data_IF_703475842085
#
_entry.id   IF_703475842085
#
_cell.length_a   1.000
_cell.length_b   1.000
_cell.length_c   1.000
_cell.angle_alpha   90.00
_cell.angle_beta   90.00
_cell.angle_gamma   90.00
#
_symmetry.space_group_name_H-M   'P 1'
#
loop_
_entity.id
_entity.type
_entity.pdbx_description
1 polymer ?
#
# COMPACT_ATOMS: atom_id res chain seq x y z
N UNK A 1 -2.69 -17.06 -10.82
CA UNK A 1 -2.74 -15.51 -10.55
C UNK A 1 -1.53 -14.33 -10.15
N UNK A 2 -0.92 -13.45 -10.89
CA UNK A 2 -0.20 -12.65 -10.82
C UNK A 2 0.15 -12.18 -9.22
N UNK A 3 0.83 -12.58 -8.52
CA UNK A 3 0.61 -11.54 -7.34
C UNK A 3 1.83 -10.49 -7.85
N UNK A 4 1.20 -9.20 -7.50
CA UNK A 4 1.94 -8.12 -7.86
C UNK A 4 3.25 -7.69 -6.33
N UNK A 5 3.75 -8.52 -6.59
CA UNK A 5 4.84 -8.71 -5.29
C UNK A 5 6.08 -7.84 -5.02
N UNK A 6 5.56 -6.92 -6.05
CA UNK A 6 7.12 -6.03 -6.03
C UNK A 6 6.54 -4.63 -6.07
N UNK A 7 5.29 -4.10 -5.81
CA UNK A 7 4.82 -2.49 -6.25
C UNK A 7 4.99 -2.19 -5.09
N UNK A 8 4.54 -2.43 -3.85
CA UNK A 8 4.21 -1.92 -2.39
C UNK A 8 5.57 -1.70 -1.42
N UNK A 9 5.69 -0.62 -1.29
CA UNK A 9 7.17 -0.39 -0.27
C UNK A 9 6.83 -0.09 1.20
N UNK A 10 7.92 0.04 1.55
CA UNK A 10 7.30 0.52 3.51
C UNK A 10 7.34 1.74 3.44
N UNK A 11 6.98 2.91 2.64
CA UNK A 11 7.14 4.59 1.94
C UNK A 11 5.17 4.37 1.55
N UNK A 12 4.68 5.79 2.42
CA UNK A 12 3.54 6.09 2.55
C UNK A 12 3.20 6.31 1.33
N UNK A 13 3.92 7.62 0.88
CA UNK A 13 3.30 8.06 -0.45
C UNK A 13 3.19 7.59 -1.96
N UNK A 14 4.21 6.38 -1.77
CA UNK A 14 4.52 5.47 -3.01
C UNK A 14 3.16 4.36 -2.85
N UNK A 15 3.32 4.12 -2.03
CA UNK A 15 1.71 3.15 -1.50
C UNK A 15 0.57 3.96 -1.96
N UNK A 16 0.50 5.10 -1.70
CA UNK A 16 -0.87 5.67 -1.75
C UNK A 16 -0.62 6.30 -3.22
N UNK A 17 0.28 6.26 -4.24
CA UNK A 17 0.16 6.28 -6.03
C UNK A 17 0.07 5.51 -6.00
N UNK A 18 0.25 3.97 -5.96
CA UNK A 18 0.05 2.44 -6.27
C UNK A 18 -1.74 2.71 -6.17
N UNK A 19 -2.24 2.49 -4.99
CA UNK A 19 -3.65 2.47 -4.67
C UNK A 19 -4.56 3.08 -5.23
N UNK A 20 -3.67 4.22 -6.04
CA UNK A 20 -4.52 5.19 -6.92
C UNK A 20 -4.79 4.48 -8.03
N UNK A 21 -3.64 3.78 -8.80
CA UNK A 21 -3.40 3.10 -10.14
C UNK A 21 -4.45 1.96 -9.66
N UNK A 22 -4.51 1.26 -8.82
CA UNK A 22 -4.82 -0.13 -8.50
C UNK A 22 -6.14 -0.27 -8.01
N UNK A 23 -7.02 1.17 -7.67
CA UNK A 23 -8.26 0.41 -7.15
C UNK A 23 -9.11 2.39 -7.18
N UNK A 24 -9.74 2.37 -7.56
CA UNK A 24 -10.98 3.52 -8.30
C UNK A 24 -11.32 3.78 -6.68
N UNK A 25 -10.79 4.25 -6.12
CA UNK A 25 -10.99 4.85 -4.46
C UNK A 25 -11.90 6.29 -4.08
N UNK A 26 -13.25 6.49 -4.71
CA UNK A 26 -13.79 8.04 -4.60
C UNK A 26 -13.56 8.81 -3.30
N UNK A 27 -13.13 8.41 -2.24
CA UNK A 27 -13.07 8.66 -0.67
C UNK A 27 -11.40 8.90 -0.57
N UNK A 28 -11.00 10.19 -0.42
CA UNK A 28 -9.70 10.41 0.17
C UNK A 28 -9.18 9.71 1.43
N UNK A 29 -10.39 9.79 2.41
CA UNK A 29 -10.31 9.30 3.56
C UNK A 29 -9.23 7.78 3.59
N UNK A 30 -10.64 6.73 2.71
CA UNK A 30 -10.37 5.61 2.26
C UNK A 30 -9.48 4.81 2.03
N UNK A 31 -8.56 5.73 0.90
CA UNK A 31 -6.97 5.71 0.34
C UNK A 31 -6.57 5.91 1.11
N UNK A 32 -6.18 6.82 1.78
CA UNK A 32 -5.41 7.23 2.86
C UNK A 32 -4.89 5.92 3.69
N UNK A 33 -6.08 5.39 4.33
CA UNK A 33 -6.11 4.43 5.51
C UNK A 33 -5.71 3.38 4.86
N UNK A 34 -5.96 2.88 3.55
CA UNK A 34 -5.47 1.82 2.56
C UNK A 34 -4.25 2.02 2.78
N UNK A 35 -3.55 3.15 1.95
CA UNK A 35 -2.06 3.00 1.69
C UNK A 35 -1.27 2.88 3.39
N UNK A 36 -2.11 3.25 4.32
CA UNK A 36 -1.18 3.47 5.59
C UNK A 36 -1.31 2.17 6.30
N UNK A 37 -2.34 1.49 5.96
CA UNK A 37 -2.28 -0.35 6.16
C UNK A 37 -0.99 -1.27 5.67
N UNK A 38 -1.81 -0.81 4.03
CA UNK A 38 0.03 -1.33 3.60
C UNK A 38 1.34 -1.10 3.73
N UNK A 39 1.45 0.37 4.04
CA UNK A 39 2.27 0.54 4.48
C UNK A 39 3.18 -0.41 6.06
N UNK A 40 2.17 -0.02 6.87
CA UNK A 40 2.12 -1.05 8.03
C UNK A 40 3.03 -2.70 7.92
N UNK A 41 1.72 -3.10 7.45
CA UNK A 41 2.28 -4.82 6.68
C UNK A 41 3.53 -4.85 6.10
N UNK A 42 3.97 -4.03 5.17
CA UNK A 42 5.10 -3.97 4.80
C UNK A 42 6.58 -4.04 5.83
N UNK A 43 5.85 -2.72 6.49
CA UNK A 43 7.04 -2.63 7.62
C UNK A 43 7.47 -3.54 8.60
N UNK A 44 6.14 -4.32 9.18
CA UNK A 44 5.71 -5.40 9.64
C UNK A 44 6.81 -6.49 8.91
N UNK A 45 6.44 -6.76 7.87
CA UNK A 45 7.02 -8.07 7.42
C UNK A 45 8.78 -8.03 7.42
N UNK A 46 9.12 -6.74 7.35
CA UNK A 46 10.63 -6.59 7.20
C UNK A 46 10.81 -7.11 8.36
N UNK A 47 10.75 -6.26 9.80
CA UNK A 47 11.73 -6.89 11.19
C UNK A 47 11.24 -8.81 11.66
N UNK A 48 10.41 -9.12 10.76
CA UNK A 48 10.69 -10.87 11.39
C UNK A 48 11.41 -11.60 10.40
N UNK A 49 12.50 -11.06 10.06
CA UNK A 49 13.48 -11.76 9.32
C UNK A 49 14.73 -11.80 9.84
#
# INVERSE_FOLDING_TARGET
MRAHTGRFSGDFEENKQVVAEVAVIESKCVRNRVAGYITRKQNTKKTSA
#
